data_IF_990077059347
#
_entry.id   IF_990077059347
#
_cell.length_a   1.000
_cell.length_b   1.000
_cell.length_c   1.000
_cell.angle_alpha   90.00
_cell.angle_beta   90.00
_cell.angle_gamma   90.00
#
_symmetry.space_group_name_H-M   'P 1'
#
loop_
_entity.id
_entity.type
_entity.pdbx_description
1 polymer ?
#
# COMPACT_ATOMS: atom_id res chain seq x y z
N UNK A 1 0.33 -5.07 6.52
CA UNK A 1 0.08 -4.86 5.65
C UNK A 1 -1.17 -5.79 4.27
N UNK A 2 -1.74 -5.57 4.15
CA UNK A 2 -3.36 -5.86 3.44
C UNK A 2 -3.29 -6.37 2.25
N UNK A 3 -1.99 -6.18 1.40
CA UNK A 3 -1.73 -6.36 0.11
C UNK A 3 -1.19 -7.85 -0.25
N UNK A 4 -1.61 -8.76 -0.12
CA UNK A 4 -1.18 -9.79 -0.49
C UNK A 4 0.23 -10.30 -1.46
N UNK A 5 -0.40 -10.02 -2.40
CA UNK A 5 0.69 -10.16 -3.72
C UNK A 5 1.33 -9.53 -3.54
N UNK A 6 2.18 -8.60 -2.87
CA UNK A 6 2.88 -7.32 -3.46
C UNK A 6 4.32 -8.33 -2.61
N UNK A 7 5.18 -7.62 -3.50
CA UNK A 7 6.27 -7.95 -3.40
C UNK A 7 7.77 -7.74 -3.61
N UNK A 8 8.99 -7.81 -2.65
CA UNK A 8 10.17 -7.13 -3.35
C UNK A 8 10.22 -6.76 -4.74
N UNK A 9 9.81 -7.75 -5.65
CA UNK A 9 9.90 -7.75 -7.47
C UNK A 9 9.02 -6.53 -7.99
N UNK A 10 7.88 -6.39 -7.30
CA UNK A 10 7.06 -5.33 -7.88
C UNK A 10 7.58 -4.21 -6.83
N UNK A 11 8.11 -4.09 -5.88
CA UNK A 11 8.79 -2.64 -5.38
C UNK A 11 10.15 -2.01 -6.42
N UNK A 12 10.97 -2.88 -6.60
CA UNK A 12 11.65 -2.62 -7.46
C UNK A 12 11.77 -1.50 -8.75
N UNK A 13 10.30 -2.11 -9.65
CA UNK A 13 10.78 -1.73 -10.64
C UNK A 13 10.36 0.11 -10.44
N UNK A 14 9.00 0.03 -9.58
CA UNK A 14 8.60 1.46 -9.04
C UNK A 14 9.72 2.20 -8.64
N UNK A 15 10.59 1.95 -7.82
CA UNK A 15 11.91 2.56 -7.80
C UNK A 15 12.76 2.99 -8.24
N UNK A 16 13.14 2.26 -9.27
CA UNK A 16 13.79 2.68 -10.51
C UNK A 16 13.25 3.23 -11.19
N UNK A 17 11.71 3.79 -11.89
CA UNK A 17 10.98 4.34 -12.13
C UNK A 17 11.21 5.81 -11.40
N UNK A 18 10.87 5.49 -10.18
CA UNK A 18 11.17 6.94 -9.46
C UNK A 18 12.41 7.86 -9.42
N UNK A 19 13.61 7.02 -9.26
CA UNK A 19 15.27 7.86 -9.41
C UNK A 19 14.92 8.29 -10.92
N UNK A 20 14.31 7.67 -11.60
CA UNK A 20 14.49 8.07 -13.10
C UNK A 20 13.69 9.73 -13.66
N UNK A 21 12.59 9.92 -12.65
CA UNK A 21 11.56 10.60 -12.79
C UNK A 21 12.18 11.98 -13.08
N UNK A 22 11.26 12.75 -14.06
CA UNK A 22 11.59 14.33 -14.21
C UNK A 22 11.26 15.11 -12.72
N UNK A 23 12.27 16.21 -12.84
CA UNK A 23 11.90 16.81 -11.57
C UNK A 23 10.72 17.94 -11.74
N UNK A 24 10.37 18.06 -10.45
CA UNK A 24 8.66 18.40 -10.38
C UNK A 24 7.92 16.98 -10.31
N UNK A 25 8.19 16.26 -10.47
CA UNK A 25 7.01 15.01 -9.71
C UNK A 25 7.98 14.19 -8.38
N UNK A 26 6.57 14.65 -7.51
CA UNK A 26 6.84 14.01 -6.54
C UNK A 26 5.67 13.46 -5.64
N UNK A 27 4.85 12.78 -6.51
CA UNK A 27 4.10 11.86 -6.52
C UNK A 27 4.57 10.55 -7.21
N UNK A 28 4.55 9.30 -6.91
CA UNK A 28 4.79 8.12 -7.93
C UNK A 28 3.67 7.31 -7.63
N UNK A 29 2.84 6.23 -8.57
CA UNK A 29 1.75 4.96 -7.79
C UNK A 29 1.77 4.40 -9.16
N UNK A 30 1.61 3.09 -9.29
CA UNK A 30 1.19 2.29 -10.16
C UNK A 30 -0.26 2.51 -10.60
N UNK A 31 -0.07 2.51 -11.66
CA UNK A 31 -1.62 2.67 -12.64
C UNK A 31 -1.78 1.50 -13.01
N UNK A 32 -3.37 0.57 -12.85
CA UNK A 32 -3.39 -0.57 -13.82
C UNK A 32 -4.46 -0.46 -14.17
N UNK A 33 -4.80 -0.69 -15.44
CA UNK A 33 -6.07 -0.59 -15.86
C UNK A 33 -6.54 0.78 -15.77
N UNK A 34 -6.27 2.26 -14.95
CA UNK A 34 -6.72 2.57 -14.38
C UNK A 34 -7.02 3.17 -13.12
N UNK A 35 -6.62 1.96 -12.33
CA UNK A 35 -6.84 1.42 -11.11
C UNK A 35 -5.19 2.39 -10.60
N UNK A 36 -5.27 3.19 -9.35
CA UNK A 36 -4.46 3.35 -8.71
C UNK A 36 -3.67 2.31 -7.77
N UNK A 37 -2.63 2.10 -7.72
CA UNK A 37 -2.41 0.75 -6.83
C UNK A 37 -0.95 1.39 -5.82
N UNK A 38 -0.27 0.37 -5.35
CA UNK A 38 0.60 0.74 -4.04
C UNK A 38 1.75 0.03 -4.43
N UNK A 39 3.38 0.45 -4.12
CA UNK A 39 3.28 1.60 -3.65
C UNK A 39 3.53 3.01 -3.75
N UNK A 40 2.76 3.91 -3.19
CA UNK A 40 2.71 5.24 -3.38
C UNK A 40 4.33 5.85 -3.07
N UNK A 41 5.03 6.25 -3.68
CA UNK A 41 6.31 6.66 -3.22
C UNK A 41 5.98 8.37 -3.16
N UNK A 42 6.58 9.10 -2.73
CA UNK A 42 6.49 10.62 -2.15
C UNK A 42 7.80 11.11 -1.99
N UNK A 43 8.22 12.43 -2.68
CA UNK A 43 8.99 13.05 -2.30
C UNK A 43 9.08 13.65 -1.15
N UNK A 44 9.75 14.37 -0.43
CA UNK A 44 10.26 14.66 0.81
C UNK A 44 9.26 16.12 1.11
N UNK A 45 9.40 17.19 0.20
CA UNK A 45 8.69 17.99 -0.38
C UNK A 45 7.22 17.68 -0.54
N UNK A 46 6.70 16.83 -0.68
CA UNK A 46 5.13 16.04 -1.19
C UNK A 46 4.74 16.13 0.15
N UNK A 47 5.42 15.05 1.05
CA UNK A 47 5.67 14.54 2.95
C UNK A 47 4.98 16.52 3.52
N UNK A 48 6.06 17.06 3.12
CA UNK A 48 5.88 18.66 3.95
C UNK A 48 4.79 19.24 4.01
N UNK A 49 4.68 19.26 2.75
CA UNK A 49 3.31 19.82 2.36
C UNK A 49 1.73 19.00 2.31
N UNK A 50 1.80 17.86 2.12
CA UNK A 50 0.62 17.40 3.01
C UNK A 50 0.58 17.35 4.42
N UNK A 51 1.70 17.34 5.29
CA UNK A 51 1.50 17.16 6.48
C UNK A 51 0.60 18.87 7.20
N UNK A 52 1.36 19.97 6.05
CA UNK A 52 0.89 20.90 6.26
C UNK A 52 -0.62 21.12 6.02
N UNK A 53 -1.18 20.54 5.45
CA UNK A 53 -2.71 20.41 4.98
C UNK A 53 -3.96 20.38 6.39
N UNK A 54 -4.76 20.93 6.07
CA UNK A 54 -5.91 20.47 7.13
C UNK A 54 -5.85 19.30 7.38
N UNK A 55 -6.31 18.94 9.22
CA UNK A 55 -6.62 17.27 9.36
C UNK A 55 -7.36 16.52 8.24
N UNK A 56 -8.18 17.15 8.13
CA UNK A 56 -9.62 16.65 7.31
C UNK A 56 -9.33 16.62 5.90
N UNK A 57 -7.71 16.96 4.71
CA UNK A 57 -7.24 16.63 3.58
C UNK A 57 -6.30 15.68 3.95
N UNK A 58 -6.25 14.36 3.28
CA UNK A 58 -5.69 13.35 3.03
C UNK A 58 -4.53 14.02 2.01
N UNK A 59 -3.84 12.32 1.78
CA UNK A 59 -2.52 12.41 0.45
C UNK A 59 -3.72 12.43 -0.97
N UNK A 60 -5.06 11.64 -0.64
CA UNK A 60 -5.64 12.10 -1.80
C UNK A 60 -6.50 12.67 -1.95
N UNK A 61 -6.49 14.11 -1.48
CA UNK A 61 -6.78 15.37 -1.82
C UNK A 61 -6.19 15.89 -2.15
N UNK A 62 -4.38 15.96 -1.70
CA UNK A 62 -3.48 16.60 -2.17
C UNK A 62 -3.16 15.93 -3.54
N UNK A 63 -3.24 15.14 -4.07
CA UNK A 63 -3.20 14.51 -5.18
C UNK A 63 -3.67 15.00 -6.23
N UNK A 64 -5.10 15.19 -5.77
CA UNK A 64 -6.12 15.46 -6.70
C UNK A 64 -5.97 17.06 -7.23
N UNK A 65 -5.21 17.89 -5.79
CA UNK A 65 -4.85 19.54 -6.07
C UNK A 65 -3.94 19.42 -6.87
N UNK A 66 -2.88 18.29 -6.66
CA UNK A 66 -1.15 18.72 -7.47
C UNK A 66 -1.04 18.00 -8.21
N UNK A 67 -2.08 17.63 -9.53
CA UNK A 67 -1.90 16.41 -10.70
C UNK A 67 -0.69 16.21 -11.71
N UNK A 68 -0.40 17.61 -11.59
CA UNK A 68 0.85 18.14 -12.66
C UNK A 68 2.31 17.43 -11.79
N UNK A 69 2.27 17.19 -10.24
CA UNK A 69 3.06 16.97 -9.57
C UNK A 69 3.33 15.50 -9.52
N UNK A 70 2.46 14.63 -9.81
CA UNK A 70 1.97 13.06 -9.82
C UNK A 70 2.06 12.41 -10.93
N UNK A 71 3.26 11.55 -10.73
CA UNK A 71 3.19 10.88 -12.44
C UNK A 71 2.66 9.27 -12.40
N UNK A 72 2.04 8.36 -13.23
CA UNK A 72 1.53 7.27 -13.25
C UNK A 72 2.83 6.47 -13.12
N UNK A 73 3.03 4.80 -12.36
CA UNK A 73 3.85 4.12 -13.05
C UNK A 73 2.92 3.04 -13.84
N UNK A 74 3.01 3.37 -15.42
CA UNK A 74 2.01 2.50 -15.87
C UNK A 74 2.42 0.86 -15.69
N UNK A 75 1.65 -0.01 -15.32
CA UNK A 75 1.52 -1.22 -14.49
C UNK A 75 0.43 -2.33 -14.93
N UNK A 76 0.62 -3.44 -15.60
CA UNK A 76 -0.49 -4.53 -15.82
C UNK A 76 -0.37 -6.01 -14.56
N UNK A 77 0.48 -5.73 -13.80
CA UNK A 77 0.19 -6.80 -12.52
C UNK A 77 -0.78 -6.21 -11.67
N UNK A 78 -1.57 -7.47 -11.37
CA UNK A 78 -2.99 -6.96 -10.30
C UNK A 78 -2.46 -7.29 -9.01
N UNK A 79 -1.22 -7.47 -8.71
CA UNK A 79 -0.51 -7.52 -6.96
C UNK A 79 -0.29 -5.76 -6.62
N UNK A 80 -0.23 -5.03 -7.82
CA UNK A 80 0.00 -3.79 -7.32
C UNK A 80 -1.64 -3.07 -6.48
N UNK A 81 -3.21 -3.35 -7.19
CA UNK A 81 -4.13 -3.33 -6.99
C UNK A 81 -5.06 -3.76 -6.11
N UNK A 82 -4.44 -5.34 -5.61
CA UNK A 82 -5.32 -6.44 -4.64
C UNK A 82 -5.01 -5.92 -3.21
N UNK A 83 -5.90 -5.37 -2.62
CA UNK A 83 -6.34 -5.43 -1.32
C UNK A 83 -7.13 -6.15 -0.51
N UNK A 84 -7.17 -6.53 0.38
CA UNK A 84 -7.82 -7.65 1.52
C UNK A 84 -8.73 -6.71 2.63
N UNK A 85 -9.99 -6.43 2.36
CA UNK A 85 -10.09 -5.15 3.88
C UNK A 85 -11.91 -5.91 4.07
N UNK A 86 -12.49 -6.70 3.14
CA UNK A 86 -13.73 -7.72 2.99
C UNK A 86 -13.19 -9.31 3.77
N UNK A 87 -14.17 -9.87 3.79
CA UNK A 87 -14.35 -11.56 3.57
C UNK A 87 -14.70 -12.09 2.15
N UNK A 88 -15.12 -11.03 1.84
CA UNK A 88 -15.44 -11.89 0.03
C UNK A 88 -14.04 -11.17 -0.58
N UNK A 89 -12.95 -10.55 -0.06
CA UNK A 89 -11.75 -10.15 -0.73
C UNK A 89 -11.26 -11.47 -0.43
N UNK A 90 -11.42 -12.02 1.07
CA UNK A 90 -10.57 -13.26 1.52
C UNK A 90 -11.19 -14.45 0.27
N UNK A 91 -12.31 -14.45 0.04
CA UNK A 91 -12.72 -15.68 -0.47
C UNK A 91 -11.87 -15.54 -2.31
N UNK A 92 -11.69 -14.23 -2.87
CA UNK A 92 -11.41 -14.24 -3.89
C UNK A 92 -9.79 -14.09 -3.75
N UNK A 93 -9.09 -14.18 -3.08
CA UNK A 93 -7.76 -14.23 -2.74
C UNK A 93 -7.41 -15.78 -2.72
N UNK A 94 -8.42 -16.72 -1.83
CA UNK A 94 -8.46 -18.02 -2.07
C UNK A 94 -8.31 -18.53 -3.40
N UNK A 95 -9.09 -18.08 -4.10
CA UNK A 95 -9.01 -18.59 -4.95
C UNK A 95 -7.89 -18.18 -6.49
N UNK A 96 -7.72 -16.91 -5.88
CA UNK A 96 -6.48 -16.12 -6.73
C UNK A 96 -5.36 -16.89 -6.80
N UNK A 97 -5.02 -17.37 -5.25
CA UNK A 97 -3.61 -18.30 -5.09
C UNK A 97 -3.62 -19.89 -5.24
N UNK A 98 -4.95 -20.12 -4.98
CA UNK A 98 -4.66 -21.56 -5.05
C UNK A 98 -3.62 -22.44 -6.48
N UNK A 99 -2.97 -23.50 -5.45
CA UNK A 99 -3.28 -24.45 -4.20
C UNK A 99 -2.68 -24.08 -3.41
N UNK A 100 -1.90 -22.86 -3.33
CA UNK A 100 -1.82 -22.58 -1.95
C UNK A 100 -3.03 -21.81 -0.94
N UNK A 101 -2.68 -21.99 0.24
CA UNK A 101 -4.37 -21.98 1.36
C UNK A 101 -3.83 -20.51 1.88
N UNK A 102 -4.78 -19.59 1.75
CA UNK A 102 -5.26 -18.63 2.79
C UNK A 102 -5.88 -19.06 3.80
N UNK A 103 -5.15 -18.71 5.33
CA UNK A 103 -5.65 -19.08 6.61
C UNK A 103 -5.25 -17.70 7.86
N UNK A 104 -6.11 -17.62 8.59
CA UNK A 104 -5.51 -16.70 9.77
C UNK A 104 -4.66 -17.40 10.43
N UNK A 105 -4.00 -16.53 11.01
CA UNK A 105 -2.90 -17.19 12.23
C UNK A 105 -3.85 -17.42 13.41
N UNK A 106 -3.05 -18.20 13.82
CA UNK A 106 -3.57 -19.14 15.28
C UNK A 106 -3.57 -17.92 15.77
N UNK A 107 -4.81 -17.59 17.18
CA UNK A 107 -4.94 -16.49 17.99
C UNK A 107 -3.83 -16.31 19.09
N UNK A 108 -3.08 -15.22 19.10
CA UNK A 108 -2.25 -14.66 19.90
C UNK A 108 -2.54 -15.13 20.76
N UNK A 109 -1.51 -15.88 21.66
CA UNK A 109 -1.66 -15.80 23.34
C UNK A 109 -1.61 -15.15 24.05
N UNK A 110 -2.66 -14.94 24.90
CA UNK A 110 -2.38 -13.66 25.51
C UNK A 110 -0.93 -14.34 26.65
N UNK A 111 0.28 -13.50 27.00
CA UNK A 111 1.28 -14.04 28.08
C UNK A 111 0.44 -13.83 28.92
N UNK A 112 0.25 -15.07 29.81
CA UNK A 112 -0.09 -14.97 31.29
C UNK A 112 0.77 -14.22 32.22
N UNK A 113 0.62 -12.85 32.86
CA UNK A 113 0.68 -12.25 33.76
C UNK A 113 1.67 -13.07 34.83
N UNK A 114 2.36 -13.18 35.50
CA UNK A 114 2.85 -14.21 36.15
C UNK A 114 1.86 -13.98 37.74
N UNK A 115 1.12 -14.99 38.12
CA UNK A 115 0.40 -15.10 39.45
C UNK A 115 1.00 -14.31 40.43
N UNK A 116 1.13 -13.07 41.04
CA UNK A 116 1.30 -12.81 42.42
C UNK A 116 0.89 -14.13 43.21
N UNK A 117 2.06 -14.67 44.00
CA UNK A 117 1.66 -15.53 45.09
C UNK A 117 1.41 -14.98 46.19
N UNK A 118 0.32 -14.93 46.71
CA UNK A 118 -0.50 -14.50 48.06
C UNK A 118 0.24 -14.57 49.09
N UNK A 119 0.25 -13.50 49.81
CA UNK A 119 1.13 -13.61 51.49
C UNK A 119 1.42 -14.44 51.93
#
# INVERSE_FOLDING_TARGET
>A
ADLPLLAATHITPVLQAWWQRPAGIEAMMPLVGGVRGHPMLLSWQAVERIVATPRELGIRDWLAAHTAAAAPFPATDPAYITDVDTPADVDRLRTLVHPATVTWPAPLRATQAPQSAGR
#
